data_IF_654449345348
#
_entry.id   IF_654449345348
#
_cell.length_a   1.000
_cell.length_b   1.000
_cell.length_c   1.000
_cell.angle_alpha   90.00
_cell.angle_beta   90.00
_cell.angle_gamma   90.00
#
_symmetry.space_group_name_H-M   'P 1'
#
loop_
_entity.id
_entity.type
_entity.pdbx_description
1 polymer ?
#
# COMPACT_ATOMS: atom_id res chain seq x y z
N UNK A 1 -22.67 10.49 37.01
CA UNK A 1 -22.78 8.96 37.87
C UNK A 1 -23.08 7.98 37.09
N UNK A 2 -22.82 7.07 36.76
CA UNK A 2 -21.66 5.75 37.84
C UNK A 2 -20.57 5.76 37.21
N UNK A 3 -19.57 6.31 37.54
CA UNK A 3 -18.13 5.25 37.88
C UNK A 3 -17.56 3.75 37.82
N UNK A 4 -17.22 2.91 36.99
CA UNK A 4 -16.35 2.22 37.77
C UNK A 4 -15.33 1.82 36.43
N UNK A 5 -14.27 2.10 37.00
CA UNK A 5 -13.12 1.79 35.70
C UNK A 5 -12.60 0.04 36.12
N UNK A 6 -12.38 -0.12 34.93
CA UNK A 6 -11.59 -1.61 34.80
C UNK A 6 -10.72 -1.98 33.73
N UNK A 7 -9.95 -1.17 33.47
CA UNK A 7 -8.84 -1.36 32.48
C UNK A 7 -8.14 -1.90 33.17
N UNK A 8 -7.40 -2.81 33.11
CA UNK A 8 -5.45 -3.37 33.79
C UNK A 8 -5.13 -3.06 32.32
N UNK A 9 -4.89 -1.24 32.25
CA UNK A 9 -3.88 -1.12 31.50
C UNK A 9 -2.69 -0.71 32.55
N UNK A 10 -1.21 -1.55 31.92
CA UNK A 10 0.19 -0.80 32.48
C UNK A 10 0.21 0.18 31.54
N UNK A 11 -0.35 1.72 31.47
CA UNK A 11 -0.16 2.67 31.19
C UNK A 11 0.51 3.97 32.43
N UNK A 12 1.31 4.56 31.89
CA UNK A 12 1.88 5.93 32.26
C UNK A 12 1.65 6.72 31.52
N UNK A 13 0.76 7.01 31.47
CA UNK A 13 0.35 8.88 30.42
C UNK A 13 0.14 8.59 29.30
N UNK A 14 -1.20 9.27 28.81
CA UNK A 14 -2.44 8.90 27.94
C UNK A 14 -2.08 9.37 26.58
N UNK A 15 -2.77 8.45 25.37
CA UNK A 15 -3.60 9.12 24.48
C UNK A 15 -3.66 9.87 23.09
N UNK A 16 -3.42 9.96 21.60
CA UNK A 16 -4.95 9.17 21.11
C UNK A 16 -4.45 8.58 19.93
N UNK A 17 -4.87 7.24 19.57
CA UNK A 17 -5.75 6.06 18.94
C UNK A 17 -5.77 7.19 17.06
N UNK A 18 -5.33 6.58 16.18
CA UNK A 18 -5.98 5.67 15.15
C UNK A 18 -5.51 4.58 14.63
N UNK A 19 -5.67 3.34 14.29
CA UNK A 19 -5.29 1.83 13.54
C UNK A 19 -5.20 0.73 15.00
N UNK A 20 -6.87 0.24 15.39
CA UNK A 20 -7.31 -0.69 15.88
C UNK A 20 -8.21 -1.40 15.42
N UNK A 21 -7.78 -2.54 14.88
CA UNK A 21 -8.71 -3.70 14.49
C UNK A 21 -9.12 -4.17 15.96
N UNK A 22 -10.72 -5.08 15.99
CA UNK A 22 -11.58 -5.83 17.18
C UNK A 22 -11.98 -5.29 17.92
N UNK A 23 -13.41 -4.88 17.83
CA UNK A 23 -14.71 -5.02 18.47
C UNK A 23 -14.12 -5.41 19.68
N UNK A 24 -15.33 -5.10 20.95
CA UNK A 24 -15.67 -5.72 22.22
C UNK A 24 -15.67 -6.69 22.47
N UNK A 25 -14.62 -7.32 23.30
CA UNK A 25 -15.23 -7.98 24.24
C UNK A 25 -13.76 -8.31 25.04
N UNK A 26 -13.30 -7.98 25.80
CA UNK A 26 -12.26 -7.69 26.57
C UNK A 26 -11.35 -9.32 26.69
N UNK A 27 -10.27 -9.83 26.20
CA UNK A 27 -10.04 -11.49 25.90
C UNK A 27 -8.20 -11.25 26.30
N UNK A 28 -7.37 -10.26 26.77
CA UNK A 28 -6.50 -9.91 26.85
C UNK A 28 -6.01 -8.31 27.68
N UNK A 29 -4.66 -9.04 28.14
CA UNK A 29 -4.22 -7.80 28.48
C UNK A 29 -3.57 -6.39 27.76
N UNK A 30 -3.80 -5.50 27.26
CA UNK A 30 -2.55 -4.54 26.45
C UNK A 30 -1.56 -4.11 27.18
N UNK A 31 -0.49 -4.47 27.19
CA UNK A 31 1.13 -4.60 27.14
C UNK A 31 1.23 -3.72 26.28
N UNK A 32 1.65 -2.13 27.27
CA UNK A 32 2.52 -1.08 26.10
C UNK A 32 3.27 -0.06 27.61
N UNK A 33 4.31 -0.60 27.70
CA UNK A 33 5.09 0.37 28.24
C UNK A 33 6.43 0.52 27.61
N UNK A 34 7.19 2.01 28.21
CA UNK A 34 8.00 2.39 27.80
C UNK A 34 9.28 2.25 28.26
N UNK A 35 9.31 0.96 29.09
CA UNK A 35 10.61 0.01 29.20
C UNK A 35 10.26 -1.57 29.13
N UNK A 36 9.92 -2.32 27.99
CA UNK A 36 9.50 -3.45 28.38
C UNK A 36 11.27 -4.70 28.21
N UNK A 37 11.88 -4.57 28.98
CA UNK A 37 12.90 -5.07 29.36
C UNK A 37 13.24 -6.38 29.46
N UNK A 38 12.21 -7.33 29.82
CA UNK A 38 11.69 -8.25 30.45
C UNK A 38 10.70 -8.71 30.49
N UNK A 39 10.08 -9.76 29.55
CA UNK A 39 8.70 -10.30 30.18
C UNK A 39 8.94 -11.78 30.34
N UNK A 40 9.18 -11.72 31.80
CA UNK A 40 9.32 -13.37 32.28
C UNK A 40 8.49 -13.61 33.75
N UNK A 41 7.28 -12.81 33.72
CA UNK A 41 6.48 -13.50 34.23
C UNK A 41 5.52 -14.44 33.43
N UNK A 42 4.96 -15.24 34.10
CA UNK A 42 3.93 -16.51 33.42
C UNK A 42 2.38 -15.70 33.01
N UNK A 43 2.28 -14.76 33.89
CA UNK A 43 1.14 -14.26 33.75
C UNK A 43 1.03 -13.88 32.33
N UNK A 44 1.73 -13.59 31.41
CA UNK A 44 1.81 -12.92 30.32
C UNK A 44 1.83 -14.64 29.13
N UNK A 45 1.46 -15.29 29.45
CA UNK A 45 0.77 -16.35 28.70
C UNK A 45 -0.47 -16.29 27.95
N UNK A 46 -1.46 -15.97 28.35
CA UNK A 46 -2.47 -15.35 28.55
C UNK A 46 -2.67 -14.33 26.89
N UNK A 47 -1.66 -13.71 26.93
CA UNK A 47 -1.28 -12.12 25.94
C UNK A 47 -2.00 -12.40 24.56
N UNK A 48 -2.30 -11.79 23.96
CA UNK A 48 -2.75 -11.90 22.52
C UNK A 48 -2.52 -10.38 21.47
N UNK A 49 -2.10 -9.58 22.53
CA UNK A 49 -1.55 -8.34 21.97
C UNK A 49 -0.38 -7.07 22.67
N UNK A 50 0.52 -7.31 22.16
CA UNK A 50 1.95 -6.46 22.76
C UNK A 50 2.02 -5.54 21.79
N UNK A 51 1.89 -4.39 22.16
CA UNK A 51 2.29 -3.26 21.61
C UNK A 51 3.73 -2.56 22.37
N UNK A 52 4.98 -2.80 21.92
CA UNK A 52 6.18 -2.03 22.19
C UNK A 52 6.34 -1.01 21.08
N UNK A 53 5.67 -0.60 19.73
CA UNK A 53 6.64 0.19 18.96
C UNK A 53 6.74 1.88 19.71
N UNK A 54 6.36 2.15 20.77
CA UNK A 54 6.37 3.77 20.91
C UNK A 54 7.70 3.87 22.06
N UNK A 55 8.59 4.65 21.65
CA UNK A 55 9.63 5.37 21.61
C UNK A 55 10.69 4.97 22.60
N UNK A 56 11.80 3.93 22.42
CA UNK A 56 13.26 4.15 22.24
C UNK A 56 13.95 3.24 21.27
N UNK A 57 14.71 3.62 20.35
CA UNK A 57 15.88 3.00 20.00
C UNK A 57 16.34 2.14 20.45
N UNK A 58 16.95 2.49 21.73
CA UNK A 58 18.07 1.57 22.91
C UNK A 58 17.16 -0.02 22.73
N UNK A 59 15.95 -0.29 22.70
CA UNK A 59 15.37 -1.44 23.74
C UNK A 59 15.47 -2.75 22.01
N UNK A 60 16.57 -2.98 21.61
CA UNK A 60 16.83 -3.98 21.09
C UNK A 60 15.98 -5.44 20.85
N UNK A 61 15.53 -6.22 21.91
CA UNK A 61 15.17 -7.54 22.24
C UNK A 61 13.79 -6.97 23.47
N UNK A 62 12.73 -7.48 22.77
CA UNK A 62 11.82 -7.98 24.31
C UNK A 62 12.32 -9.13 24.66
N UNK A 63 12.92 -9.92 25.99
CA UNK A 63 13.42 -10.69 26.66
C UNK A 63 12.15 -11.68 26.93
N UNK A 64 11.75 -12.80 26.65
CA UNK A 64 10.75 -13.11 26.82
C UNK A 64 9.62 -14.03 26.05
N UNK A 65 9.69 -12.97 24.75
CA UNK A 65 8.28 -12.77 23.79
C UNK A 65 8.59 -14.83 23.10
N UNK A 66 9.03 -15.78 23.47
CA UNK A 66 9.17 -16.78 23.26
C UNK A 66 7.98 -17.75 24.70
N UNK A 67 7.58 -16.76 25.29
CA UNK A 67 6.71 -17.37 25.80
C UNK A 67 5.04 -17.30 25.81
N UNK A 68 5.25 -16.12 24.97
CA UNK A 68 3.62 -15.64 24.27
C UNK A 68 2.84 -16.19 23.48
N UNK A 69 2.59 -17.62 23.68
CA UNK A 69 2.09 -18.66 22.95
C UNK A 69 1.02 -18.54 22.30
N UNK A 70 0.13 -17.00 22.92
CA UNK A 70 -1.28 -17.18 22.50
C UNK A 70 -1.47 -15.59 22.02
N UNK A 71 0.35 -15.28 21.29
CA UNK A 71 -0.07 -13.92 20.75
C UNK A 71 0.01 -13.88 19.61
N UNK A 72 -1.05 -12.99 19.35
CA UNK A 72 -1.91 -12.74 17.65
C UNK A 72 -1.48 -11.51 17.03
N UNK A 73 -1.04 -10.21 17.58
CA UNK A 73 -0.67 -8.88 17.37
C UNK A 73 0.59 -8.66 18.17
N UNK A 74 1.96 -8.28 17.41
CA UNK A 74 2.91 -7.75 17.78
C UNK A 74 3.31 -6.53 17.37
N UNK A 75 3.33 -5.06 17.63
CA UNK A 75 3.89 -3.79 17.14
C UNK A 75 5.64 -3.57 18.23
N UNK A 76 6.44 -3.69 17.35
CA UNK A 76 7.86 -3.57 17.98
C UNK A 76 8.71 -2.17 17.26
N UNK A 77 9.32 -1.63 17.97
CA UNK A 77 10.34 -0.63 17.48
C UNK A 77 11.66 -1.32 16.81
N UNK A 78 11.64 -2.79 16.94
CA UNK A 78 13.19 -3.14 16.54
C UNK A 78 13.57 -3.54 14.98
N UNK A 79 14.20 -3.72 14.52
CA UNK A 79 14.77 -4.20 12.98
C UNK A 79 14.97 -5.14 13.41
N UNK A 80 15.64 -6.10 14.41
CA UNK A 80 15.77 -7.60 14.63
C UNK A 80 14.18 -8.24 15.27
N UNK A 81 13.89 -8.86 14.77
CA UNK A 81 12.43 -9.70 14.30
C UNK A 81 12.87 -10.89 15.59
N UNK A 82 11.71 -11.71 16.14
CA UNK A 82 11.85 -12.64 17.41
C UNK A 82 12.02 -14.11 15.97
N UNK A 83 13.48 -14.59 17.07
CA UNK A 83 13.83 -16.21 16.06
C UNK A 83 13.59 -17.09 16.83
N UNK A 84 11.98 -16.88 17.14
CA UNK A 84 11.08 -18.14 17.61
C UNK A 84 9.61 -18.15 16.56
N UNK A 85 9.23 -19.07 16.88
CA UNK A 85 8.29 -18.96 15.99
C UNK A 85 7.07 -18.95 16.81
N UNK A 86 6.04 -17.68 16.67
CA UNK A 86 4.79 -17.90 17.36
C UNK A 86 3.91 -17.94 16.48
N UNK A 87 3.39 -19.13 16.15
CA UNK A 87 2.42 -19.87 15.67
C UNK A 87 1.21 -19.11 15.40
N UNK A 88 0.69 -18.55 16.45
CA UNK A 88 -1.12 -17.86 16.63
C UNK A 88 -0.28 -16.58 16.09
N UNK A 89 0.68 -15.93 15.60
CA UNK A 89 0.68 -14.43 15.52
C UNK A 89 0.23 -14.26 14.27
N UNK A 90 -1.19 -13.32 13.92
CA UNK A 90 -1.48 -13.40 12.63
C UNK A 90 -0.74 -11.39 12.40
N UNK A 91 -0.66 -11.19 13.31
CA UNK A 91 -0.13 -9.27 12.88
C UNK A 91 1.12 -9.26 13.30
N UNK A 92 2.14 -8.42 12.49
CA UNK A 92 3.07 -8.07 13.30
C UNK A 92 3.71 -6.27 12.48
N UNK A 93 3.85 -5.77 13.53
CA UNK A 93 4.09 -3.69 12.78
C UNK A 93 5.62 -4.07 13.34
N UNK A 94 6.21 -3.59 12.55
CA UNK A 94 7.71 -2.85 12.65
C UNK A 94 8.10 -1.45 13.10
N UNK A 95 8.34 -0.70 13.84
CA UNK A 95 8.49 0.86 13.84
C UNK A 95 9.50 0.87 13.50
N UNK A 96 10.39 0.45 12.01
CA UNK A 96 11.75 0.77 11.60
C UNK A 96 11.75 2.57 11.02
N UNK A 97 12.71 2.88 11.24
CA UNK A 97 13.29 3.94 10.85
C UNK A 97 13.61 3.93 9.37
N UNK A 98 14.35 2.75 9.00
CA UNK A 98 15.30 2.17 7.65
C UNK A 98 15.00 1.18 7.29
N UNK A 99 15.41 0.56 6.29
CA UNK A 99 14.62 -0.98 6.08
C UNK A 99 14.94 -1.90 6.97
N UNK A 100 14.19 -2.92 6.93
CA UNK A 100 14.03 -3.77 8.27
C UNK A 100 14.22 -5.53 7.35
N UNK A 101 14.87 -6.40 7.77
CA UNK A 101 14.98 -7.61 7.02
C UNK A 101 13.34 -8.77 7.47
N UNK A 102 13.40 -9.29 7.08
CA UNK A 102 12.30 -10.33 6.67
C UNK A 102 13.16 -11.60 6.90
N UNK A 103 13.33 -12.39 8.22
CA UNK A 103 13.68 -13.71 7.83
C UNK A 103 13.01 -15.02 7.25
N UNK A 104 13.26 -15.91 7.78
CA UNK A 104 12.66 -17.45 7.10
C UNK A 104 11.51 -17.90 7.88
N UNK A 105 12.19 -17.49 9.40
CA UNK A 105 11.19 -17.54 10.03
C UNK A 105 10.14 -17.40 10.28
N UNK A 106 9.87 -16.15 9.70
CA UNK A 106 8.53 -15.03 9.38
C UNK A 106 7.49 -15.66 8.65
N UNK A 107 8.61 -16.09 7.07
CA UNK A 107 7.52 -16.21 6.05
C UNK A 107 7.30 -17.82 6.71
N UNK A 108 7.72 -18.64 7.54
CA UNK A 108 7.30 -19.89 7.88
C UNK A 108 5.96 -19.80 9.22
N UNK A 109 5.62 -18.42 9.51
CA UNK A 109 4.68 -18.70 10.80
C UNK A 109 3.17 -19.14 9.93
N UNK A 110 2.43 -20.39 10.61
CA UNK A 110 1.48 -20.71 10.16
C UNK A 110 0.19 -19.30 10.30
N UNK A 111 -0.07 -18.77 11.47
CA UNK A 111 -1.11 -18.19 11.35
C UNK A 111 -0.62 -16.46 11.13
N UNK A 112 0.30 -16.11 10.24
CA UNK A 112 0.50 -14.95 10.20
C UNK A 112 0.08 -14.21 8.91
N UNK A 113 -0.23 -13.28 8.71
CA UNK A 113 -1.08 -12.48 7.48
C UNK A 113 -0.77 -11.41 7.39
N UNK A 114 -0.44 -10.40 8.12
CA UNK A 114 0.43 -9.03 7.78
C UNK A 114 1.51 -9.00 8.36
N UNK A 115 2.54 -8.82 7.59
CA UNK A 115 3.77 -8.11 7.83
C UNK A 115 3.65 -7.13 7.54
N UNK A 116 3.94 -6.08 8.65
CA UNK A 116 3.80 -4.16 8.38
C UNK A 116 5.20 -3.68 8.37
N UNK A 117 6.32 -3.20 8.15
CA UNK A 117 7.39 -2.66 8.61
C UNK A 117 7.16 -0.83 7.58
N UNK A 118 6.92 0.16 9.03
CA UNK A 118 7.02 1.65 8.74
C UNK A 118 8.28 1.97 7.86
N UNK A 119 9.32 1.75 7.68
CA UNK A 119 9.87 1.95 6.80
C UNK A 119 10.69 1.04 5.81
N UNK A 120 9.84 0.24 5.31
CA UNK A 120 10.34 -0.70 4.53
C UNK A 120 10.84 -1.62 5.14
N UNK A 121 10.80 -2.93 4.04
CA UNK A 121 12.04 -3.91 4.25
C UNK A 121 12.38 -4.87 3.13
N UNK A 122 13.29 -5.94 3.43
CA UNK A 122 13.88 -6.78 2.53
C UNK A 122 14.09 -8.44 2.88
N UNK A 123 14.34 -8.99 1.99
CA UNK A 123 14.61 -10.55 2.36
C UNK A 123 15.70 -10.64 2.76
N UNK A 124 15.54 -11.67 4.29
CA UNK A 124 17.40 -11.20 5.12
C UNK A 124 17.97 -12.67 4.01
N UNK A 125 19.27 -12.16 4.66
CA UNK A 125 20.19 -13.43 4.20
C UNK A 125 19.67 -15.01 4.55
N UNK A 126 19.02 -15.26 5.69
CA UNK A 126 18.90 -16.28 5.91
C UNK A 126 17.73 -16.87 4.97
N UNK A 127 16.75 -15.79 4.55
CA UNK A 127 15.69 -16.56 2.90
C UNK A 127 16.11 -17.17 2.06
N UNK A 128 17.90 -16.43 1.48
CA UNK A 128 18.60 -16.92 0.66
C UNK A 128 19.93 -17.99 0.64
N UNK A 129 19.94 -17.90 2.24
CA UNK A 129 20.87 -19.28 2.18
C UNK A 129 19.78 -20.68 2.51
N UNK A 130 18.40 -20.40 2.63
CA UNK A 130 17.68 -21.47 2.78
C UNK A 130 16.92 -21.79 0.78
N UNK A 131 16.96 -21.18 0.19
CA UNK A 131 17.02 -21.18 -1.30
C UNK A 131 18.00 -22.04 -1.96
N UNK A 132 19.61 -22.08 -1.42
CA UNK A 132 20.51 -22.51 -1.52
C UNK A 132 20.32 -24.29 -1.14
N UNK A 133 19.58 -24.34 -0.03
CA UNK A 133 19.51 -26.09 0.35
C UNK A 133 18.48 -26.89 0.05
N UNK A 134 18.03 -26.62 -1.03
CA UNK A 134 16.37 -27.07 -1.68
C UNK A 134 15.33 -27.48 -0.60
N UNK A 135 15.76 -27.06 0.23
CA UNK A 135 14.93 -27.45 1.51
C UNK A 135 13.56 -25.70 1.04
N UNK A 136 12.21 -26.45 0.03
CA UNK A 136 11.45 -25.94 -0.11
C UNK A 136 10.54 -25.01 0.82
N UNK A 137 11.01 -23.74 0.95
CA UNK A 137 9.84 -22.83 1.74
C UNK A 137 8.29 -23.11 1.14
N UNK A 138 7.80 -23.26 2.26
CA UNK A 138 6.51 -23.66 2.50
C UNK A 138 5.23 -22.44 1.89
N UNK A 139 4.92 -22.91 1.02
CA UNK A 139 2.99 -21.85 1.33
C UNK A 139 3.04 -20.84 2.24
N UNK A 140 3.00 -20.04 2.75
CA UNK A 140 2.48 -19.24 3.47
C UNK A 140 1.31 -18.97 3.24
N UNK A 141 0.95 -17.75 4.42
CA UNK A 141 -0.71 -17.51 5.07
C UNK A 141 -1.00 -16.21 4.62
N UNK A 142 0.52 -15.19 3.93
CA UNK A 142 0.37 -13.38 4.27
C UNK A 142 -0.25 -13.46 2.89
N UNK A 143 -1.21 -12.05 3.36
CA UNK A 143 -2.05 -11.44 2.56
C UNK A 143 -1.78 -9.78 2.51
N UNK A 144 -1.40 -9.08 3.32
CA UNK A 144 -0.35 -7.38 3.24
C UNK A 144 0.47 -8.10 3.87
N UNK A 145 1.86 -7.48 2.82
CA UNK A 145 2.93 -6.82 3.24
C UNK A 145 3.04 -5.53 2.91
N UNK A 146 3.60 -4.68 3.76
CA UNK A 146 3.79 -3.59 3.65
C UNK A 146 4.58 -2.76 2.17
N UNK A 147 5.79 -2.19 2.59
CA UNK A 147 6.56 -2.12 1.40
C UNK A 147 7.82 -2.83 1.62
N UNK A 148 8.17 -3.34 0.12
CA UNK A 148 8.94 -4.19 -0.05
C UNK A 148 10.09 -4.16 -0.93
N UNK A 149 11.30 -4.25 -0.50
CA UNK A 149 12.32 -3.87 -1.24
C UNK A 149 12.60 -4.89 -2.47
N UNK A 150 12.88 -5.45 -3.51
CA UNK A 150 12.87 -5.90 -4.68
C UNK A 150 14.44 -5.85 -5.28
N UNK A 151 15.12 -6.17 -5.02
CA UNK A 151 16.26 -6.33 -5.79
C UNK A 151 16.60 -7.51 -6.86
N UNK A 152 16.20 -8.57 -6.78
CA UNK A 152 16.50 -9.16 -7.60
C UNK A 152 15.22 -10.62 -7.87
N UNK A 153 15.30 -11.54 -9.06
CA UNK A 153 14.22 -12.37 -9.04
C UNK A 153 14.18 -13.41 -7.71
N UNK A 154 15.38 -13.60 -7.11
CA UNK A 154 15.35 -14.46 -6.06
C UNK A 154 14.47 -13.78 -5.04
N UNK A 155 14.26 -12.52 -4.76
CA UNK A 155 12.82 -11.81 -4.05
C UNK A 155 11.18 -12.21 -4.92
N UNK A 156 11.29 -12.13 -5.99
CA UNK A 156 10.11 -12.69 -6.95
C UNK A 156 10.21 -13.66 -5.94
N UNK A 157 11.26 -15.09 -6.47
CA UNK A 157 10.54 -16.34 -5.89
C UNK A 157 10.44 -16.46 -4.29
N UNK A 158 10.52 -15.61 -3.32
CA UNK A 158 9.94 -15.67 -2.19
C UNK A 158 8.91 -15.30 -1.99
N UNK A 159 8.19 -14.12 -3.14
CA UNK A 159 6.96 -13.78 -3.47
C UNK A 159 5.91 -15.11 -3.52
N UNK A 160 6.36 -15.78 -4.53
CA UNK A 160 5.64 -16.95 -5.26
C UNK A 160 5.12 -18.12 -3.56
N UNK A 161 5.97 -17.44 -2.79
CA UNK A 161 5.10 -18.83 -1.62
C UNK A 161 4.11 -18.09 -1.01
N UNK A 162 3.82 -16.60 -1.46
CA UNK A 162 2.55 -16.06 -0.75
C UNK A 162 1.35 -15.85 -1.27
N UNK A 163 1.08 -17.17 -2.16
CA UNK A 163 -0.14 -17.06 -3.09
C UNK A 163 -1.72 -16.15 -3.22
N UNK A 164 -1.36 -15.91 -1.50
CA UNK A 164 -3.36 -15.24 -1.23
C UNK A 164 -2.68 -14.48 -0.84
N UNK A 165 -1.75 -13.08 -1.27
CA UNK A 165 -1.54 -12.12 -1.05
C UNK A 165 -2.30 -11.04 -1.69
N UNK A 166 -3.47 -10.02 -1.26
CA UNK A 166 -4.21 -8.97 -1.56
C UNK A 166 -3.79 -7.73 -1.55
N UNK A 167 -2.45 -7.29 -0.98
CA UNK A 167 -1.92 -6.11 -0.54
C UNK A 167 -0.21 -6.38 -0.70
N UNK A 168 0.58 -5.56 -1.61
CA UNK A 168 1.61 -5.51 -1.56
C UNK A 168 2.45 -4.07 -2.18
N UNK A 169 3.58 -3.60 -1.67
CA UNK A 169 4.05 -2.10 -1.97
C UNK A 169 5.84 -2.87 -2.21
N UNK A 170 5.81 -2.43 -3.77
CA UNK A 170 7.23 -2.60 -3.61
C UNK A 170 7.73 -1.47 -4.06
N UNK A 171 9.37 -1.97 -3.81
CA UNK A 171 9.87 -0.32 -4.45
C UNK A 171 11.48 -1.66 -5.08
N UNK A 172 11.48 -1.27 -6.34
CA UNK A 172 12.62 -2.09 -6.89
C UNK A 172 13.55 -1.03 -8.06
N UNK A 173 14.35 -1.69 -7.62
CA UNK A 173 15.90 -1.18 -8.27
C UNK A 173 16.00 -1.13 -9.79
N UNK A 174 16.54 -0.08 -10.42
CA UNK A 174 16.43 0.57 -11.41
C UNK A 174 16.96 -0.66 -12.48
N UNK A 175 16.96 -1.74 -12.55
CA UNK A 175 17.88 -2.41 -13.36
C UNK A 175 17.24 -3.95 -13.29
N UNK A 176 15.91 -3.62 -12.71
CA UNK A 176 15.11 -4.83 -12.87
C UNK A 176 13.72 -4.82 -13.07
N UNK A 177 13.09 -5.48 -14.13
CA UNK A 177 11.00 -5.48 -14.23
C UNK A 177 10.97 -6.62 -13.40
N UNK A 178 9.92 -6.36 -12.37
CA UNK A 178 9.77 -7.89 -12.03
C UNK A 178 7.92 -8.05 -12.65
N UNK A 179 7.78 -9.34 -12.68
CA UNK A 179 6.49 -9.98 -13.21
C UNK A 179 5.74 -10.26 -12.02
N UNK A 180 4.80 -9.61 -11.93
CA UNK A 180 3.37 -9.98 -10.43
C UNK A 180 2.05 -11.09 -11.11
N UNK A 181 2.88 -11.68 -12.68
CA UNK A 181 1.52 -12.38 -12.92
C UNK A 181 1.28 -13.52 -12.56
N UNK A 182 2.10 -14.10 -11.40
CA UNK A 182 1.83 -14.85 -10.73
C UNK A 182 0.74 -15.45 -9.39
N UNK A 183 0.08 -13.70 -9.03
CA UNK A 183 -0.66 -13.33 -8.41
C UNK A 183 -1.72 -13.60 -8.64
N UNK A 184 -2.57 -14.38 -8.36
CA UNK A 184 -3.81 -14.43 -8.39
C UNK A 184 -4.97 -13.54 -7.44
N UNK A 185 -4.80 -13.53 -6.29
CA UNK A 185 -5.53 -12.61 -5.62
C UNK A 185 -5.04 -11.34 -5.14
N UNK A 186 -4.25 -10.39 -5.70
CA UNK A 186 -3.45 -9.76 -5.40
C UNK A 186 -4.69 -8.36 -6.08
N UNK A 187 -5.23 -7.47 -5.25
CA UNK A 187 -6.23 -6.37 -5.04
C UNK A 187 -5.19 -5.05 -5.23
N UNK A 188 -4.91 -4.64 -4.27
CA UNK A 188 -3.98 -3.54 -4.45
C UNK A 188 -2.48 -3.67 -4.46
N UNK A 189 -1.70 -2.91 -5.48
CA UNK A 189 -0.12 -2.87 -5.72
C UNK A 189 0.14 -1.40 -5.70
N UNK A 190 1.43 -1.43 -5.51
CA UNK A 190 1.93 0.12 -5.06
C UNK A 190 3.41 -0.57 -5.69
N UNK A 191 3.89 0.17 -6.69
CA UNK A 191 5.41 0.32 -7.21
C UNK A 191 5.93 1.36 -6.81
N UNK A 192 7.16 1.40 -6.98
CA UNK A 192 8.18 2.52 -7.18
C UNK A 192 9.22 2.35 -7.49
N UNK A 193 10.28 3.06 -8.39
CA UNK A 193 11.37 2.37 -9.51
C UNK A 193 10.84 2.35 -10.97
N UNK A 194 11.45 1.25 -10.96
CA UNK A 194 11.69 0.53 -12.44
C UNK A 194 10.58 -0.14 -13.13
N UNK A 195 10.15 -0.34 -14.47
CA UNK A 195 9.54 -0.37 -15.69
C UNK A 195 8.98 -1.55 -15.33
N UNK A 196 7.56 -2.26 -15.22
CA UNK A 196 6.73 -2.43 -15.72
C UNK A 196 6.39 -3.93 -17.00
N UNK A 197 6.85 -5.52 -16.16
CA UNK A 197 6.53 -6.16 -17.24
C UNK A 197 5.18 -6.28 -17.89
N UNK A 198 4.61 -7.26 -16.11
CA UNK A 198 3.48 -7.64 -16.09
C UNK A 198 2.61 -7.40 -14.68
N UNK A 199 1.51 -7.15 -14.94
CA UNK A 199 0.29 -7.54 -14.21
C UNK A 199 -0.77 -7.72 -13.85
N UNK A 200 -0.92 -8.37 -12.15
CA UNK A 200 -2.11 -9.04 -12.04
C UNK A 200 -3.18 -8.72 -12.51
N UNK A 201 -4.15 -9.76 -13.08
CA UNK A 201 -5.36 -9.23 -13.37
C UNK A 201 -6.60 -9.05 -12.46
N UNK A 202 -6.52 -9.33 -11.43
CA UNK A 202 -7.52 -9.41 -10.22
C UNK A 202 -7.17 -7.69 -9.43
N UNK A 203 -6.59 -7.14 -10.25
CA UNK A 203 -6.11 -5.54 -9.43
C UNK A 203 -7.35 -5.15 -9.25
N UNK A 204 -7.30 -4.24 -8.00
CA UNK A 204 -8.29 -2.93 -7.94
C UNK A 204 -7.66 -1.30 -8.12
N UNK A 205 -6.39 -1.54 -7.37
CA UNK A 205 -5.43 -0.52 -7.18
C UNK A 205 -4.41 -0.52 -7.54
N UNK A 206 -4.29 0.24 -8.01
CA UNK A 206 -2.83 0.42 -8.92
C UNK A 206 -2.20 1.94 -7.94
N UNK A 207 -0.80 2.24 -7.55
CA UNK A 207 -0.22 2.97 -7.49
C UNK A 207 1.33 2.74 -8.20
N UNK A 208 1.50 3.76 -8.84
CA UNK A 208 2.89 3.91 -9.22
C UNK A 208 3.48 5.41 -9.20
N UNK A 209 5.03 4.83 -9.06
CA UNK A 209 5.57 5.97 -8.46
C UNK A 209 6.95 6.16 -9.15
N UNK A 210 7.38 7.08 -9.75
CA UNK A 210 8.59 7.42 -10.32
C UNK A 210 8.88 6.57 -11.24
N UNK A 211 8.05 6.00 -11.84
CA UNK A 211 8.26 5.29 -12.89
C UNK A 211 7.84 5.64 -14.34
N UNK A 212 8.99 5.64 -15.22
CA UNK A 212 8.99 5.51 -16.51
C UNK A 212 7.92 4.59 -17.81
N UNK A 213 6.87 5.54 -18.06
CA UNK A 213 5.58 4.42 -18.77
C UNK A 213 6.05 4.42 -20.39
N UNK A 214 6.05 3.46 -20.66
CA UNK A 214 5.96 3.30 -22.35
C UNK A 214 4.36 3.34 -22.73
N UNK A 215 4.19 3.73 -24.02
CA UNK A 215 2.46 3.00 -24.39
C UNK A 215 1.93 1.83 -24.09
N UNK A 216 3.18 0.84 -24.23
CA UNK A 216 2.68 -0.51 -24.65
C UNK A 216 1.94 -0.90 -22.88
N UNK A 217 3.38 0.00 -21.76
CA UNK A 217 2.98 -0.14 -20.77
C UNK A 217 1.09 0.24 -20.15
N UNK A 218 1.17 1.33 -20.44
CA UNK A 218 -0.34 1.72 -20.64
C UNK A 218 -1.68 1.12 -20.69
N UNK A 219 -1.42 0.72 -21.97
CA UNK A 219 -2.63 0.25 -22.70
C UNK A 219 -2.46 -1.47 -21.76
N UNK A 220 -1.87 -2.31 -20.87
CA UNK A 220 -1.58 -2.97 -20.55
C UNK A 220 -2.46 -2.81 -19.45
N UNK A 221 -1.82 -1.24 -18.75
CA UNK A 221 -3.08 -0.97 -17.06
C UNK A 221 -4.33 -0.83 -17.80
N UNK A 222 -4.51 -0.38 -19.04
CA UNK A 222 -5.55 0.32 -19.53
C UNK A 222 -6.92 -0.91 -19.82
N UNK A 223 -6.22 -2.16 -20.07
CA UNK A 223 -6.58 -3.84 -20.61
C UNK A 223 -7.52 -3.84 -18.90
N UNK A 224 -6.85 -3.53 -18.22
CA UNK A 224 -7.25 -4.01 -16.53
C UNK A 224 -8.38 -4.05 -16.55
N UNK A 225 -9.42 -5.64 -15.97
CA UNK A 225 -10.77 -5.30 -15.87
C UNK A 225 -11.74 -4.89 -14.62
N UNK A 226 -10.66 -5.05 -13.63
CA UNK A 226 -11.31 -4.99 -12.39
C UNK A 226 -10.99 -3.98 -11.70
N UNK A 227 -9.94 -2.71 -12.78
CA UNK A 227 -9.22 -1.41 -12.24
C UNK A 227 -9.85 -0.30 -11.84
N UNK A 228 -10.06 -0.25 -9.99
CA UNK A 228 -11.06 0.67 -9.90
C UNK A 228 -10.55 2.07 -9.46
N UNK A 229 -9.11 2.55 -9.21
CA UNK A 229 -8.28 3.42 -8.32
C UNK A 229 -6.67 3.68 -9.56
N UNK A 230 -6.32 4.06 -10.27
CA UNK A 230 -5.10 4.84 -10.47
C UNK A 230 -4.49 5.67 -9.96
N UNK A 231 -3.73 5.30 -9.64
CA UNK A 231 -2.53 6.78 -9.05
C UNK A 231 -1.01 6.66 -10.14
N UNK A 232 -0.67 8.38 -10.36
CA UNK A 232 0.74 8.10 -10.75
C UNK A 232 1.02 9.12 -9.97
N UNK A 233 2.35 9.10 -9.84
CA UNK A 233 2.72 9.78 -8.84
C UNK A 233 4.52 9.80 -9.04
N UNK A 234 4.80 11.36 -9.90
CA UNK A 234 5.97 11.64 -10.13
C UNK A 234 6.61 10.50 -11.54
N UNK A 235 5.57 10.06 -12.28
CA UNK A 235 5.60 9.12 -13.81
C UNK A 235 6.13 10.28 -15.07
N UNK A 236 6.80 9.66 -15.50
CA UNK A 236 7.13 10.21 -16.98
C UNK A 236 6.59 9.34 -18.22
N UNK A 237 6.37 9.74 -18.98
CA UNK A 237 5.42 9.17 -20.75
C UNK A 237 6.75 9.67 -21.75
N UNK A 238 6.44 8.34 -22.42
CA UNK A 238 7.73 8.61 -23.51
C UNK A 238 6.97 9.64 -24.69
N UNK A 239 7.51 10.92 -25.20
CA UNK A 239 7.04 11.87 -26.03
C UNK A 239 6.36 12.65 -24.68
N UNK A 240 5.92 12.72 -24.01
CA UNK A 240 5.24 13.56 -23.02
C UNK A 240 3.96 13.61 -22.94
N UNK A 241 3.32 12.52 -23.58
CA UNK A 241 1.72 12.16 -24.17
C UNK A 241 1.56 11.32 -23.92
N UNK A 242 0.04 11.52 -23.11
CA UNK A 242 -0.91 10.17 -22.45
C UNK A 242 -1.91 9.85 -23.35
N UNK A 243 -1.85 9.38 -24.66
CA UNK A 243 -2.76 8.79 -25.35
C UNK A 243 -3.65 7.33 -24.74
N UNK A 244 -5.42 7.60 -24.59
CA UNK A 244 -5.82 6.62 -24.10
C UNK A 244 -6.74 5.97 -25.50
N UNK A 245 -6.93 4.85 -25.53
CA UNK A 245 -7.78 4.19 -26.86
C UNK A 245 -9.31 3.29 -26.04
N UNK A 246 -9.73 3.07 -27.17
CA UNK A 246 -11.25 2.31 -26.71
C UNK A 246 -11.14 1.36 -26.32
N UNK A 247 -12.43 0.86 -25.07
CA UNK A 247 -11.94 -0.29 -24.60
C UNK A 247 -10.92 -0.32 -23.34
N UNK A 248 -10.12 0.67 -23.00
CA UNK A 248 -9.64 1.18 -21.90
C UNK A 248 -10.32 1.45 -20.44
N UNK A 249 -9.76 1.29 -19.48
CA UNK A 249 -10.18 1.74 -17.88
C UNK A 249 -11.59 1.67 -17.88
N UNK A 250 -12.16 0.42 -17.77
CA UNK A 250 -13.67 0.21 -18.11
C UNK A 250 -14.19 0.11 -16.49
N UNK A 251 -13.38 -0.10 -15.63
CA UNK A 251 -14.14 0.29 -14.24
C UNK A 251 -13.33 1.03 -13.13
N UNK A 252 -12.60 1.69 -14.05
CA UNK A 252 -11.73 3.28 -13.19
C UNK A 252 -12.95 4.21 -12.51
N UNK A 253 -12.77 4.52 -11.31
CA UNK A 253 -13.50 5.25 -10.38
C UNK A 253 -12.56 6.47 -10.22
N UNK A 254 -11.94 6.35 -10.16
CA UNK A 254 -10.68 7.47 -8.84
C UNK A 254 -9.68 7.75 -9.74
N UNK A 255 -8.93 8.10 -10.69
CA UNK A 255 -7.65 9.15 -10.99
C UNK A 255 -6.55 10.04 -10.42
N UNK A 256 -5.68 9.82 -10.02
CA UNK A 256 -4.86 10.50 -9.04
C UNK A 256 -3.81 10.81 -10.33
N UNK A 257 -3.65 11.88 -10.76
CA UNK A 257 -2.26 12.66 -11.07
C UNK A 257 -1.35 13.34 -10.58
N UNK A 258 -0.28 12.56 -10.04
CA UNK A 258 0.33 13.63 -8.80
C UNK A 258 2.18 14.02 -9.47
N UNK A 259 2.50 14.94 -10.05
CA UNK A 259 4.05 15.33 -10.09
C UNK A 259 4.22 14.78 -11.69
N UNK A 260 3.21 14.26 -12.47
CA UNK A 260 3.41 13.72 -13.42
C UNK A 260 3.83 14.32 -14.97
N UNK A 261 5.34 14.15 -15.31
CA UNK A 261 5.34 14.46 -16.69
C UNK A 261 4.72 14.33 -17.93
N UNK A 262 3.40 15.19 -18.03
CA UNK A 262 3.07 15.04 -19.21
C UNK A 262 2.42 16.60 -19.09
N UNK A 263 2.85 16.59 -20.90
CA UNK A 263 2.17 17.87 -21.96
C UNK A 263 1.04 17.69 -22.67
N UNK A 264 0.63 16.37 -23.15
CA UNK A 264 -0.57 16.00 -23.83
C UNK A 264 -0.78 15.11 -23.44
N UNK A 265 -2.23 15.28 -23.13
CA UNK A 265 -3.50 14.02 -22.47
C UNK A 265 -4.06 13.62 -23.54
N UNK A 266 -4.42 12.81 -24.57
CA UNK A 266 -5.50 12.74 -25.39
C UNK A 266 -6.57 11.39 -25.14
N UNK A 267 -7.49 12.33 -24.60
CA UNK A 267 -8.65 10.75 -24.33
C UNK A 267 -10.35 11.13 -25.21
N UNK A 268 -10.65 10.26 -24.61
CA UNK A 268 -12.44 10.74 -24.76
C UNK A 268 -13.04 10.16 -23.29
N UNK A 269 -14.71 10.40 -23.69
CA UNK A 269 -15.69 10.15 -22.91
C UNK A 269 -15.31 8.57 -22.46
N UNK A 270 -15.55 7.96 -23.69
CA UNK A 270 -15.80 6.17 -23.31
C UNK A 270 -14.85 6.05 -23.32
N UNK A 271 -13.66 5.96 -22.86
CA UNK A 271 -12.31 5.79 -22.24
C UNK A 271 -12.14 5.42 -20.95
N UNK A 272 -13.15 6.30 -20.51
CA UNK A 272 -13.19 6.20 -18.64
C UNK A 272 -14.89 6.20 -18.52
N UNK A 273 -15.25 5.58 -18.75
CA UNK A 273 -16.98 5.16 -18.64
C UNK A 273 -17.40 5.18 -17.28
N UNK A 274 -16.57 5.41 -15.97
CA UNK A 274 -17.29 5.23 -14.99
C UNK A 274 -16.07 5.36 -14.09
N UNK A 275 -15.55 6.92 -14.62
CA UNK A 275 -15.00 7.49 -13.55
C UNK A 275 -15.31 8.27 -13.01
N UNK A 276 -15.54 8.86 -11.63
CA UNK A 276 -16.13 9.46 -10.56
C UNK A 276 -15.49 10.52 -10.26
N UNK A 277 -14.32 10.16 -10.14
CA UNK A 277 -13.29 11.33 -9.15
C UNK A 277 -12.28 11.08 -10.28
N UNK A 278 -11.53 12.78 -10.37
CA UNK A 278 -10.47 13.30 -11.27
C UNK A 278 -9.61 13.96 -10.13
N UNK A 279 -8.32 13.95 -10.19
CA UNK A 279 -7.43 14.65 -8.85
C UNK A 279 -5.77 14.83 -9.77
N UNK A 280 -5.46 15.80 -9.91
CA UNK A 280 -4.29 16.73 -10.58
C UNK A 280 -3.49 17.43 -9.37
N UNK A 281 -2.15 17.15 -9.24
CA UNK A 281 -1.61 17.49 -7.99
C UNK A 281 -0.21 18.17 -8.38
N UNK A 282 0.19 19.14 -8.76
CA UNK A 282 1.25 19.77 -9.08
C UNK A 282 1.66 19.09 -10.69
N UNK A 283 0.93 19.19 -11.72
CA UNK A 283 0.97 18.69 -13.13
C UNK A 283 1.47 20.62 -14.14
N UNK A 284 2.29 20.75 -13.72
CA UNK A 284 3.02 21.84 -14.04
C UNK A 284 2.81 21.61 -15.41
N UNK A 285 3.71 20.62 -16.25
CA UNK A 285 3.29 20.55 -17.68
C UNK A 285 2.40 20.43 -18.57
N UNK A 286 1.04 19.52 -17.69
CA UNK A 286 0.09 19.60 -18.71
C UNK A 286 -0.54 21.09 -19.37
N UNK A 287 -0.75 20.71 -20.53
CA UNK A 287 -1.75 22.36 -21.43
C UNK A 287 -2.98 22.38 -20.72
N UNK A 288 -3.97 21.72 -20.88
CA UNK A 288 -5.29 20.90 -20.45
C UNK A 288 -5.58 20.11 -20.01
N UNK A 289 -7.32 20.11 -19.16
CA UNK A 289 -7.70 18.67 -19.15
C UNK A 289 -8.52 18.40 -20.49
N UNK A 290 -8.28 17.33 -21.14
CA UNK A 290 -9.75 16.98 -22.09
C UNK A 290 -10.92 17.57 -21.78
N UNK A 291 -11.55 18.45 -22.42
CA UNK A 291 -13.58 18.75 -22.45
C UNK A 291 -13.93 17.51 -22.58
N UNK A 292 -13.80 16.15 -23.56
CA UNK A 292 -14.23 14.99 -23.15
C UNK A 292 -14.48 14.15 -22.30
N UNK A 293 -13.74 14.67 -21.06
CA UNK A 293 -14.01 13.95 -19.71
C UNK A 293 -15.16 14.77 -19.24
N UNK A 294 -15.60 16.07 -19.40
CA UNK A 294 -16.87 16.65 -18.88
C UNK A 294 -18.33 15.72 -19.38
N UNK A 295 -17.99 15.44 -20.53
CA UNK A 295 -18.78 14.46 -21.12
C UNK A 295 -19.32 13.06 -20.55
N UNK A 296 -18.30 12.33 -19.63
CA UNK A 296 -18.60 11.47 -18.59
C UNK A 296 -19.46 11.54 -17.71
N UNK A 297 -20.42 10.91 -18.40
CA UNK A 297 -22.09 10.89 -16.95
C UNK A 297 -21.83 10.66 -15.61
N UNK A 298 -20.74 10.08 -15.01
CA UNK A 298 -20.41 9.09 -13.65
C UNK A 298 -19.39 10.50 -13.08
N UNK A 299 -19.06 11.82 -14.03
CA UNK A 299 -18.05 12.36 -13.00
C UNK A 299 -18.66 13.34 -12.40
N UNK A 300 -17.94 13.12 -11.13
CA UNK A 300 -18.40 14.12 -9.50
C UNK A 300 -17.78 15.11 -9.34
N UNK A 301 -16.40 14.32 -9.64
CA UNK A 301 -15.61 15.70 -9.31
C UNK A 301 -13.96 16.06 -9.85
N UNK A 302 -13.70 16.99 -10.36
CA UNK A 302 -12.48 17.28 -10.01
C UNK A 302 -11.66 18.50 -9.42
N UNK A 303 -10.67 17.56 -9.22
CA UNK A 303 -10.15 18.39 -8.36
C UNK A 303 -8.54 19.09 -8.30
N UNK A 304 -8.29 20.03 -8.80
CA UNK A 304 -7.12 20.67 -8.84
C UNK A 304 -6.64 21.60 -7.83
N UNK A 305 -5.12 21.21 -7.78
CA UNK A 305 -3.99 21.39 -6.85
C UNK A 305 -2.53 21.90 -6.91
N UNK A 306 -2.45 22.94 -7.03
CA UNK A 306 -1.14 23.79 -7.19
C UNK A 306 -0.16 23.09 -9.20
N UNK A 307 -1.28 23.27 -9.94
CA UNK A 307 -1.05 23.32 -11.27
C UNK A 307 -1.25 24.29 -12.01
N UNK A 308 -0.74 24.45 -13.21
CA UNK A 308 -0.65 25.90 -14.20
C UNK A 308 -1.91 26.37 -14.37
N UNK A 309 -2.08 27.38 -14.59
CA UNK A 309 -3.23 28.30 -14.68
C UNK A 309 -3.94 27.54 -15.91
N UNK A 310 -3.30 27.19 -16.64
CA UNK A 310 -4.28 26.30 -17.88
C UNK A 310 -4.63 25.41 -17.26
N UNK A 311 -5.06 24.50 -16.58
CA UNK A 311 -5.23 23.62 -16.04
C UNK A 311 -6.66 23.95 -15.29
N UNK A 312 -6.04 24.98 -14.48
CA UNK A 312 -7.73 25.86 -13.92
C UNK A 312 -9.19 26.11 -14.86
N UNK A 313 -8.21 26.60 -15.84
CA UNK A 313 -8.64 27.40 -16.98
C UNK A 313 -10.22 26.42 -17.86
N UNK A 314 -9.17 25.15 -17.74
CA UNK A 314 -9.51 24.17 -19.00
C UNK A 314 -10.47 23.42 -17.55
N UNK A 315 -10.59 23.04 -16.26
CA UNK A 315 -11.61 22.65 -15.16
C UNK A 315 -13.02 23.17 -15.25
N UNK A 316 -12.38 25.34 -14.78
CA UNK A 316 -13.74 25.58 -14.62
C UNK A 316 -14.51 25.91 -16.00
N UNK A 317 -14.12 25.97 -17.40
CA UNK A 317 -14.78 25.28 -18.67
C UNK A 317 -15.76 24.58 -18.55
N UNK A 318 -14.98 23.49 -18.34
CA UNK A 318 -15.64 22.15 -18.29
C UNK A 318 -16.94 22.28 -17.19
N UNK A 319 -16.79 22.89 -16.04
CA UNK A 319 -17.55 23.14 -14.95
C UNK A 319 -19.05 24.01 -15.75
N UNK A 320 -18.78 25.35 -16.04
CA UNK A 320 -19.45 25.92 -17.03
C UNK A 320 -20.33 25.13 -18.00
N UNK A 321 -19.59 24.34 -18.85
CA UNK A 321 -20.18 24.01 -20.00
C UNK A 321 -21.43 22.50 -19.25
N UNK A 322 -20.58 21.95 -18.23
CA UNK A 322 -21.84 21.14 -18.01
C UNK A 322 -23.20 22.03 -17.16
N UNK A 323 -23.08 23.01 -16.67
CA UNK A 323 -23.87 24.00 -15.70
C UNK A 323 -25.00 24.34 -17.14
N UNK A 324 -24.58 24.91 -18.04
CA UNK A 324 -25.21 25.39 -19.10
C UNK A 324 -26.08 23.98 -20.02
N UNK A 325 -25.74 22.77 -19.58
CA UNK A 325 -26.79 21.82 -20.06
C UNK A 325 -27.14 21.09 -18.98
N UNK A 326 -27.26 22.09 -17.84
CA UNK A 326 -28.24 21.27 -16.80
C UNK A 326 -27.81 20.71 -15.68
N UNK A 327 -26.41 20.01 -15.60
CA UNK A 327 -25.29 19.21 -14.89
C UNK A 327 -24.94 20.14 -14.00
N UNK A 328 -25.96 20.29 -12.64
CA UNK A 328 -25.42 21.05 -11.63
C UNK A 328 -24.16 20.30 -10.53
N UNK A 329 -24.49 18.58 -10.71
CA UNK A 329 -23.48 17.69 -9.65
C UNK A 329 -22.51 18.06 -9.78
N UNK A 330 -21.77 17.91 -10.97
CA UNK A 330 -20.10 18.29 -10.79
C UNK A 330 -19.75 19.12 -10.34
N UNK A 331 -18.46 18.74 -9.54
CA UNK A 331 -18.24 19.77 -8.37
C UNK A 331 -16.41 19.78 -8.63
N UNK A 332 -16.48 21.30 -9.41
CA UNK A 332 -14.94 21.28 -9.62
C UNK A 332 -14.40 22.28 -8.89
N UNK A 333 -13.21 21.77 -7.89
CA UNK A 333 -12.40 22.07 -6.45
C UNK A 333 -10.89 22.60 -6.70
N UNK A 334 -10.59 23.87 -6.76
CA UNK A 334 -9.31 24.80 -7.31
C UNK A 334 -8.42 24.99 -5.80
N UNK A 335 -7.56 24.71 -6.19
CA UNK A 335 -6.59 24.40 -4.51
C UNK A 335 -5.46 25.54 -5.11
N UNK A 336 -4.89 26.69 -4.66
CA UNK A 336 -3.80 27.32 -4.89
C UNK A 336 -3.00 26.62 -4.08
#
# INVERSE_FOLDING_TARGET
MYQQQHHLSINNVARPSYLLPFGLHVRSPLYTSSKPSTLTSHSFNILRVLDSSERSPDFNYVIGIELLVHLRYLAISCAQLPSVNLRKLEFIFVDNKREGEIPDILLNMESLRHVYFRGGACFSASCRQQANKDESLQINNLQTISTLHISDETDENFLRFSPNLRRLKCEVGSLHNPSFNFFNQLESLTLSGSGLTSLPFNLKKLTLKSVKMSLEQMEIIGRLLNLEVLKLQSASFDGNKWDTSEGEFPQLKFLKVHCVQIAEWNTSSDHFPRLQRLLLEHCHLLKMIPSSLGDIPTLQMIKVYGCAQAIVESASKIQEEQRDMGNEELKVMIVN
#
